data_IF_857172408647
#
_entry.id   IF_857172408647
#
_cell.length_a   1.000
_cell.length_b   1.000
_cell.length_c   1.000
_cell.angle_alpha   90.00
_cell.angle_beta   90.00
_cell.angle_gamma   90.00
#
_symmetry.space_group_name_H-M   'P 1'
#
loop_
_entity.id
_entity.type
_entity.pdbx_description
1 polymer ?
#
# COMPACT_ATOMS: atom_id res chain seq x y z
N UNK A 1 -6.10 6.27 18.84
CA UNK A 1 -5.30 4.79 17.93
C UNK A 1 -4.88 5.02 16.76
N UNK A 2 -3.78 4.54 16.19
CA UNK A 2 -4.29 4.93 14.14
C UNK A 2 -4.65 3.64 14.12
N UNK A 3 -5.70 3.56 13.10
CA UNK A 3 -6.19 2.75 12.63
C UNK A 3 -5.41 2.14 11.62
N UNK A 4 -5.37 0.38 11.39
CA UNK A 4 -4.49 -0.12 10.35
C UNK A 4 -4.54 0.16 9.12
N UNK A 5 -5.43 1.19 8.47
CA UNK A 5 -5.78 1.97 7.65
C UNK A 5 -4.49 3.01 6.99
N UNK A 6 -4.56 3.36 8.27
CA UNK A 6 -3.97 5.04 8.49
C UNK A 6 -2.37 4.63 8.74
N UNK A 7 -1.68 3.50 9.45
CA UNK A 7 -0.48 2.39 8.80
C UNK A 7 -0.11 2.33 7.74
N UNK A 8 -1.13 1.41 7.11
CA UNK A 8 -1.10 0.97 5.44
C UNK A 8 -0.87 2.26 4.26
N UNK A 9 -1.85 3.35 4.69
CA UNK A 9 -1.82 4.68 4.04
C UNK A 9 0.14 5.33 4.03
N UNK A 10 0.65 5.42 5.03
CA UNK A 10 1.61 6.18 5.72
C UNK A 10 2.60 5.46 5.19
N UNK A 11 2.94 3.97 5.40
CA UNK A 11 3.80 3.29 4.31
C UNK A 11 3.83 2.91 3.08
N UNK A 12 2.48 3.44 2.19
CA UNK A 12 2.40 3.28 0.90
C UNK A 12 3.28 4.49 0.72
N UNK A 13 2.43 5.70 0.96
CA UNK A 13 2.72 7.04 0.54
C UNK A 13 4.67 6.98 0.69
N UNK A 14 5.10 6.42 1.89
CA UNK A 14 6.73 6.61 1.81
C UNK A 14 7.33 5.71 0.62
N UNK A 15 6.77 4.38 0.81
CA UNK A 15 7.63 3.56 -0.28
C UNK A 15 7.13 3.33 -1.90
N UNK A 16 6.28 4.00 -2.25
CA UNK A 16 5.66 4.72 -3.31
C UNK A 16 5.65 5.86 -3.64
N UNK A 17 6.09 6.76 -3.01
CA UNK A 17 5.96 7.60 -3.26
C UNK A 17 4.57 8.51 -4.02
N UNK A 18 3.61 8.04 -2.75
CA UNK A 18 2.71 8.48 -3.40
C UNK A 18 1.90 9.98 -2.68
N UNK A 19 0.94 10.75 -3.44
CA UNK A 19 0.57 12.12 -2.78
C UNK A 19 -0.10 11.96 -1.00
N UNK A 20 0.14 12.97 -0.72
CA UNK A 20 -0.71 13.45 0.39
C UNK A 20 -2.18 12.46 0.51
N UNK A 21 -2.73 13.22 -0.39
CA UNK A 21 -4.35 12.84 -1.06
C UNK A 21 -4.32 11.00 -1.13
N UNK A 22 -3.88 10.54 -1.40
CA UNK A 22 -3.27 8.65 -1.42
C UNK A 22 -2.62 8.25 -1.04
N UNK A 23 -2.84 7.19 -0.72
CA UNK A 23 -4.05 6.59 -1.13
C UNK A 23 -5.52 6.61 -0.01
N UNK A 24 -6.49 6.76 -0.89
CA UNK A 24 -7.82 7.19 -0.39
C UNK A 24 -8.07 5.51 0.52
N UNK A 25 -9.44 5.69 1.46
CA UNK A 25 -10.09 4.90 1.53
C UNK A 25 -10.44 3.74 1.04
N UNK A 26 -11.59 4.10 -0.51
CA UNK A 26 -11.82 3.23 -1.21
C UNK A 26 -10.66 2.42 -1.76
N UNK A 27 -9.56 3.25 -2.09
CA UNK A 27 -8.32 2.79 -3.01
C UNK A 27 -7.61 1.64 -1.93
N UNK A 28 -7.10 1.58 -0.92
CA UNK A 28 -6.67 1.11 0.09
C UNK A 28 -7.73 -0.52 0.18
N UNK A 29 -9.24 0.12 0.30
CA UNK A 29 -10.27 -1.08 -0.11
C UNK A 29 -9.93 -2.03 -1.41
N UNK A 30 -10.09 -1.19 -2.51
CA UNK A 30 -9.82 -2.16 -3.54
C UNK A 30 -8.20 -2.72 -3.83
N UNK A 31 -7.24 -2.61 -3.09
CA UNK A 31 -5.67 -3.19 -2.61
C UNK A 31 -5.98 -4.44 -2.17
N UNK A 32 -6.56 -4.31 -0.97
CA UNK A 32 -7.36 -5.34 0.39
C UNK A 32 -7.60 -6.22 -0.33
N UNK A 33 -9.05 -6.09 -1.18
CA UNK A 33 -9.96 -7.13 -2.23
C UNK A 33 -8.89 -7.89 -2.63
N UNK A 34 -8.14 -7.03 -3.77
CA UNK A 34 -7.43 -7.40 -4.60
C UNK A 34 -6.53 -8.69 -4.19
N UNK A 35 -5.93 -8.40 -3.38
CA UNK A 35 -4.67 -9.08 -2.69
C UNK A 35 -5.23 -10.34 -1.99
N UNK A 36 -6.67 -9.95 -0.97
CA UNK A 36 -7.84 -11.14 -0.67
C UNK A 36 -7.89 -12.22 -1.69
N UNK A 37 -8.48 -11.59 -2.63
CA UNK A 37 -8.98 -12.44 -3.98
C UNK A 37 -7.65 -13.29 -4.30
N UNK A 38 -6.92 -12.99 -5.11
CA UNK A 38 -5.40 -14.00 -5.33
C UNK A 38 -5.21 -14.85 -4.70
N UNK A 39 -5.37 -15.06 -3.08
CA UNK A 39 -5.57 -16.17 -2.50
C UNK A 39 -3.59 -16.93 -2.96
N UNK A 40 -3.43 -16.30 -3.03
CA UNK A 40 -1.51 -16.36 -3.26
C UNK A 40 -0.37 -15.57 -2.65
N UNK A 41 0.72 -16.06 -2.25
CA UNK A 41 1.17 -15.10 -2.26
C UNK A 41 1.68 -13.88 -3.23
N UNK A 42 1.95 -12.76 -3.16
CA UNK A 42 1.80 -11.48 -4.03
C UNK A 42 3.26 -11.24 -3.80
N UNK A 43 3.63 -11.06 -5.26
CA UNK A 43 5.20 -10.74 -5.69
C UNK A 43 4.97 -9.31 -4.91
N UNK A 44 6.14 -8.61 -4.70
CA UNK A 44 6.75 -6.80 -4.78
C UNK A 44 6.41 -6.10 -6.20
N UNK A 45 6.44 -6.96 -7.13
CA UNK A 45 6.11 -6.36 -8.40
C UNK A 45 4.95 -6.42 -8.57
N UNK A 46 4.21 -7.21 -8.35
CA UNK A 46 2.04 -7.28 -8.44
C UNK A 46 1.55 -6.44 -7.52
N UNK A 47 2.61 -6.05 -6.64
CA UNK A 47 1.91 -4.92 -5.69
C UNK A 47 1.86 -3.88 -6.12
N UNK A 48 3.14 -3.32 -6.16
CA UNK A 48 3.49 -2.17 -7.33
C UNK A 48 2.84 -1.96 -8.35
N UNK A 49 2.55 -2.95 -9.14
CA UNK A 49 1.69 -2.89 -10.23
C UNK A 49 -0.41 -2.79 -10.03
N UNK A 50 -0.28 -3.21 -9.17
CA UNK A 50 -1.75 -3.09 -8.48
C UNK A 50 -2.34 -1.65 -7.76
N UNK A 51 -0.64 -0.94 -6.69
CA UNK A 51 -1.16 -0.10 -6.54
C UNK A 51 -1.06 1.37 -7.50
N UNK A 52 -0.02 0.83 -8.35
CA UNK A 52 0.05 2.08 -9.62
C UNK A 52 -1.15 2.20 -10.28
N UNK A 53 -1.95 0.99 -10.60
CA UNK A 53 -3.43 0.79 -10.98
C UNK A 53 -4.19 1.80 -9.99
N UNK A 54 -4.48 1.48 -9.01
CA UNK A 54 -4.99 2.22 -7.96
C UNK A 54 -5.02 3.43 -7.52
N UNK A 55 -3.87 4.27 -7.48
CA UNK A 55 -2.92 5.29 -6.93
C UNK A 55 -2.41 5.97 -8.54
N UNK A 56 -2.98 6.76 -8.94
CA UNK A 56 -2.35 7.59 -9.66
C UNK A 56 -0.95 8.90 -9.72
N UNK A 57 -0.97 9.10 -8.61
CA UNK A 57 0.33 9.39 -7.83
C UNK A 57 1.27 8.85 -7.51
N UNK A 58 1.71 7.29 -7.95
CA UNK A 58 2.57 6.43 -7.97
C UNK A 58 3.86 7.07 -8.21
N UNK A 59 4.88 7.34 -7.68
CA UNK A 59 6.11 7.41 -8.14
C UNK A 59 6.14 9.51 -8.42
N UNK A 60 5.01 10.09 -8.15
CA UNK A 60 5.09 11.20 -7.98
C UNK A 60 5.59 12.50 -7.08
N UNK A 61 5.61 11.48 -5.86
CA UNK A 61 6.08 12.25 -4.64
C UNK A 61 7.34 11.74 -3.85
N UNK A 62 8.84 11.81 -3.99
CA UNK A 62 9.61 11.48 -3.14
C UNK A 62 9.71 11.83 -1.49
N UNK A 63 9.60 10.88 -0.71
CA UNK A 63 10.05 11.07 0.49
C UNK A 63 11.35 10.97 0.87
N UNK A 64 12.00 12.09 1.20
CA UNK A 64 13.44 12.21 2.00
C UNK A 64 13.30 11.13 3.22
N UNK A 65 13.63 10.06 2.85
CA UNK A 65 14.00 9.13 3.99
C UNK A 65 14.27 7.64 3.32
N UNK A 66 15.06 7.06 3.77
CA UNK A 66 15.11 5.53 3.30
C UNK A 66 13.84 4.57 3.83
N UNK A 67 12.78 4.16 3.33
CA UNK A 67 11.78 3.31 3.66
C UNK A 67 12.16 1.99 3.28
N UNK A 68 12.88 1.67 4.43
CA UNK A 68 13.29 0.49 4.92
C UNK A 68 12.06 -0.99 5.13
N UNK A 69 10.99 -0.45 5.10
CA UNK A 69 9.89 -1.20 5.11
C UNK A 69 9.60 -2.58 4.12
N UNK A 70 10.15 -4.06 4.52
CA UNK A 70 9.70 -4.75 3.97
C UNK A 70 8.47 -5.03 3.42
N UNK A 71 8.53 -6.08 2.18
CA UNK A 71 7.15 -6.63 1.24
C UNK A 71 6.66 -7.18 2.90
N UNK A 72 6.83 -8.32 3.52
CA UNK A 72 6.00 -8.77 4.46
C UNK A 72 5.44 -8.42 5.20
N UNK A 73 5.83 -6.65 5.80
CA UNK A 73 5.67 -6.19 6.90
C UNK A 73 4.22 -5.52 6.52
N UNK A 74 3.85 -4.62 4.87
CA UNK A 74 3.08 -4.46 4.09
C UNK A 74 1.90 -5.42 4.34
N UNK A 75 2.30 -6.71 3.44
CA UNK A 75 1.25 -7.89 3.60
C UNK A 75 0.60 -8.53 4.54
N UNK A 76 1.75 -8.34 5.74
CA UNK A 76 0.52 -8.10 7.06
C UNK A 76 -0.29 -7.36 7.24
N UNK A 77 -0.10 -6.14 7.39
CA UNK A 77 -0.58 -4.83 7.49
C UNK A 77 -2.12 -5.21 6.90
N UNK A 78 -1.96 -5.42 5.61
CA UNK A 78 -2.56 -5.42 4.39
C UNK A 78 -3.93 -6.77 5.24
N UNK A 79 -3.82 -7.80 5.13
CA UNK A 79 -4.06 -9.25 6.29
C UNK A 79 -4.63 -8.72 7.31
N UNK A 80 -4.31 -7.59 8.04
CA UNK A 80 -4.78 -8.03 9.78
C UNK A 80 -6.06 -7.04 9.84
N UNK A 81 -6.60 -7.34 9.07
CA UNK A 81 -8.26 -6.44 9.40
C UNK A 81 -9.15 -7.44 9.29
N UNK A 82 -8.85 -8.56 10.11
CA UNK A 82 -10.05 -9.75 10.36
C UNK A 82 -10.72 -9.10 11.88
#
# INVERSE_FOLDING_TARGET
MPTPNNELKNLLRRKYGLSPAEPTSQQIQNIKRYLQVQGRIISGQELEQTIAKYCPSFGSHTYAGVDNTDLTTLLKLISKEK
#
